data_IF_500762048665
#
_entry.id   IF_500762048665
#
_cell.length_a   1.000
_cell.length_b   1.000
_cell.length_c   1.000
_cell.angle_alpha   90.00
_cell.angle_beta   90.00
_cell.angle_gamma   90.00
#
_symmetry.space_group_name_H-M   'P 1'
#
loop_
_entity.id
_entity.type
_entity.pdbx_description
1 polymer ?
#
# COMPACT_ATOMS: atom_id res chain seq x y z
N UNK A 1 -0.06 -19.88 -2.21
CA UNK A 1 0.89 -19.81 -2.25
C UNK A 1 1.06 -21.11 -3.51
N UNK A 2 2.40 -21.28 -3.88
CA UNK A 2 2.95 -21.93 -4.66
C UNK A 2 2.37 -21.29 -6.26
N UNK A 3 3.00 -21.56 -7.03
CA UNK A 3 3.24 -21.45 -8.25
C UNK A 3 2.80 -22.60 -9.53
N UNK A 4 2.71 -23.93 -8.75
CA UNK A 4 2.51 -24.78 -9.34
C UNK A 4 1.93 -26.25 -8.50
N UNK A 5 1.19 -26.97 -8.94
CA UNK A 5 0.62 -28.24 -8.24
C UNK A 5 1.47 -29.39 -8.63
N UNK A 6 1.67 -30.16 -8.00
CA UNK A 6 2.82 -31.73 -7.97
C UNK A 6 1.85 -32.34 -7.58
N UNK A 7 2.15 -33.33 -8.57
CA UNK A 7 1.45 -34.45 -8.32
C UNK A 7 2.47 -35.96 -7.84
N UNK A 8 2.32 -36.65 -6.30
CA UNK A 8 2.88 -37.70 -6.46
C UNK A 8 2.49 -38.95 -6.21
N UNK A 9 3.53 -39.22 -7.26
CA UNK A 9 3.29 -40.79 -7.78
C UNK A 9 4.35 -41.39 -6.92
N UNK A 10 4.07 -43.41 -6.79
CA UNK A 10 5.26 -44.39 -6.43
C UNK A 10 6.16 -44.01 -7.31
N UNK A 11 7.37 -44.39 -7.22
CA UNK A 11 8.41 -45.06 -8.29
C UNK A 11 7.84 -45.74 -9.24
N UNK A 12 8.46 -45.63 -10.83
CA UNK A 12 8.05 -46.70 -11.67
C UNK A 12 8.47 -47.70 -11.79
N UNK A 13 8.09 -49.14 -11.56
CA UNK A 13 8.51 -50.21 -11.22
C UNK A 13 8.74 -50.51 -9.78
N UNK A 14 8.54 -49.91 -8.88
CA UNK A 14 8.67 -50.27 -7.44
C UNK A 14 7.18 -50.67 -7.02
N UNK A 15 6.54 -51.94 -7.21
CA UNK A 15 4.90 -52.03 -6.86
C UNK A 15 4.52 -52.31 -5.31
N UNK A 16 6.37 -52.00 -4.21
CA UNK A 16 5.94 -52.55 -3.08
C UNK A 16 5.79 -50.89 -2.24
N UNK A 17 6.27 -49.94 -3.22
CA UNK A 17 6.20 -48.35 -2.84
C UNK A 17 4.68 -47.95 -3.28
N UNK A 18 4.37 -48.76 -4.30
CA UNK A 18 3.11 -48.35 -4.95
C UNK A 18 2.11 -48.91 -3.55
N UNK A 19 1.86 -50.14 -3.35
CA UNK A 19 1.02 -50.83 -2.56
C UNK A 19 1.27 -49.80 -1.02
N UNK A 20 2.42 -49.27 -0.65
CA UNK A 20 2.47 -48.70 0.88
C UNK A 20 2.22 -47.42 0.15
N UNK A 21 2.27 -46.52 -0.36
CA UNK A 21 1.33 -45.35 -1.15
C UNK A 21 0.06 -45.15 -1.09
N UNK A 22 -0.31 -46.53 -1.70
CA UNK A 22 -2.00 -46.81 -2.02
C UNK A 22 -2.66 -46.77 -0.42
N UNK A 23 -2.29 -47.66 0.46
CA UNK A 23 -3.03 -48.10 1.72
C UNK A 23 -2.57 -46.60 2.35
N UNK A 24 -1.89 -45.50 2.11
CA UNK A 24 -1.65 -44.16 2.94
C UNK A 24 -2.63 -43.47 2.54
N UNK A 25 -2.73 -43.33 1.17
CA UNK A 25 -3.81 -42.38 0.41
C UNK A 25 -5.17 -43.24 0.73
N UNK A 26 -5.49 -43.97 0.61
CA UNK A 26 -6.94 -44.58 1.58
C UNK A 26 -7.16 -44.40 2.72
N UNK A 27 -6.17 -44.96 3.49
CA UNK A 27 -5.92 -44.01 4.95
C UNK A 27 -6.52 -42.52 5.34
N UNK A 28 -5.94 -42.06 4.49
CA UNK A 28 -5.63 -40.37 4.21
C UNK A 28 -7.31 -40.04 4.07
N UNK A 29 -7.82 -40.84 2.83
CA UNK A 29 -9.14 -40.34 2.30
C UNK A 29 -10.25 -41.31 3.37
N UNK A 30 -10.33 -42.30 3.85
CA UNK A 30 -11.27 -42.72 4.95
C UNK A 30 -11.51 -42.02 6.28
N UNK A 31 -10.32 -41.47 6.81
CA UNK A 31 -10.07 -40.42 8.09
C UNK A 31 -10.78 -39.01 7.99
N UNK A 32 -10.64 -38.76 6.39
CA UNK A 32 -10.96 -37.43 6.10
C UNK A 32 -9.55 -36.50 6.66
N UNK A 33 -8.36 -36.76 6.35
CA UNK A 33 -7.03 -36.20 7.05
C UNK A 33 -6.70 -35.88 5.95
N UNK A 34 -5.94 -35.04 6.05
CA UNK A 34 -4.41 -34.49 5.15
C UNK A 34 -3.20 -34.55 5.87
N UNK A 35 -2.14 -34.88 5.13
CA UNK A 35 -0.63 -35.16 5.64
C UNK A 35 0.20 -33.83 5.75
N UNK A 36 1.06 -33.40 6.71
CA UNK A 36 1.32 -32.30 6.53
C UNK A 36 2.95 -32.12 6.51
N UNK A 37 3.47 -31.63 5.24
CA UNK A 37 4.73 -32.21 4.97
C UNK A 37 5.73 -31.29 5.07
N UNK A 38 6.97 -31.64 5.25
CA UNK A 38 8.26 -30.58 4.68
C UNK A 38 8.72 -31.09 3.34
N UNK A 39 8.67 -30.01 2.36
CA UNK A 39 9.20 -30.80 0.76
C UNK A 39 10.59 -29.50 0.53
N UNK A 40 11.89 -30.30 0.03
CA UNK A 40 12.77 -29.73 -0.20
C UNK A 40 13.22 -30.12 -1.66
N UNK A 41 13.09 -29.51 -2.51
CA UNK A 41 13.06 -30.58 -3.82
C UNK A 41 14.41 -30.80 -4.36
N UNK A 42 15.79 -29.73 -3.95
CA UNK A 42 16.77 -30.03 -4.05
C UNK A 42 17.33 -29.17 -2.97
N UNK A 43 18.74 -29.85 -2.65
CA UNK A 43 19.89 -29.03 -1.66
C UNK A 43 19.78 -27.58 -1.86
N UNK A 44 20.05 -27.34 -2.97
CA UNK A 44 20.19 -25.28 -3.58
C UNK A 44 18.80 -24.73 -2.99
N UNK A 45 17.59 -26.12 -2.64
CA UNK A 45 16.24 -25.24 -2.70
C UNK A 45 15.83 -24.78 -1.21
N UNK A 46 15.55 -24.12 -0.85
CA UNK A 46 14.31 -23.31 0.30
C UNK A 46 13.66 -24.68 0.45
N UNK A 47 13.45 -25.06 1.51
CA UNK A 47 12.42 -26.41 2.07
C UNK A 47 11.33 -25.21 2.15
N UNK A 48 10.12 -25.81 1.77
CA UNK A 48 8.45 -25.02 1.71
C UNK A 48 7.62 -26.29 2.52
N UNK A 49 6.54 -25.67 3.37
CA UNK A 49 6.05 -26.13 4.25
C UNK A 49 5.02 -26.69 3.48
N UNK A 50 3.84 -27.68 3.13
CA UNK A 50 2.82 -27.77 2.40
C UNK A 50 1.91 -28.78 3.05
N UNK A 51 1.00 -29.60 2.36
CA UNK A 51 -0.15 -30.37 2.51
C UNK A 51 -0.07 -31.64 2.00
N UNK A 52 -0.59 -32.71 1.85
CA UNK A 52 -0.79 -34.05 0.41
C UNK A 52 -2.00 -34.19 1.12
N UNK A 53 -3.11 -33.67 -0.03
CA UNK A 53 -4.50 -34.05 -0.12
C UNK A 53 -4.72 -35.64 -1.27
N UNK A 54 -5.04 -36.74 -0.71
CA UNK A 54 -5.51 -37.51 -1.25
C UNK A 54 -6.56 -37.47 -2.56
N UNK A 55 -5.87 -37.68 -3.71
CA UNK A 55 -7.02 -38.06 -4.83
C UNK A 55 -6.95 -39.13 -5.91
N UNK A 56 -8.00 -40.07 -5.66
CA UNK A 56 -8.46 -41.13 -5.99
C UNK A 56 -9.52 -40.96 -7.23
N UNK A 57 -8.55 -41.40 -8.54
CA UNK A 57 -9.29 -41.27 -9.71
C UNK A 57 -9.31 -43.56 -9.84
N UNK A 58 -10.48 -43.31 -11.30
CA UNK A 58 -10.33 -44.74 -11.62
C UNK A 58 -8.87 -45.25 -12.10
N UNK A 59 -8.33 -44.46 -12.62
CA UNK A 59 -6.96 -45.24 -13.87
C UNK A 59 -5.54 -44.58 -12.73
N UNK A 60 -5.63 -43.95 -11.42
CA UNK A 60 -5.04 -43.81 -10.32
C UNK A 60 -5.03 -43.25 -9.74
N UNK A 61 -4.30 -43.59 -8.31
CA UNK A 61 -4.24 -43.18 -7.32
C UNK A 61 -3.08 -42.23 -7.05
N UNK A 62 -3.21 -40.79 -5.83
CA UNK A 62 -1.87 -39.81 -5.85
C UNK A 62 -2.39 -38.74 -4.61
N UNK A 63 -1.45 -38.06 -4.23
CA UNK A 63 -1.42 -37.55 -3.47
C UNK A 63 -0.85 -35.69 -4.50
N UNK A 64 -1.80 -35.25 -3.70
CA UNK A 64 -1.24 -33.72 -4.67
C UNK A 64 -0.94 -32.98 -3.42
N UNK A 65 0.48 -32.28 -3.39
CA UNK A 65 0.92 -31.46 -2.74
C UNK A 65 0.63 -29.64 -3.17
N UNK A 66 0.08 -29.48 -1.96
CA UNK A 66 -0.14 -27.91 -2.03
C UNK A 66 0.96 -27.27 -1.22
N UNK A 67 1.61 -25.75 -1.14
CA UNK A 67 2.01 -25.18 -0.38
C UNK A 67 1.16 -24.61 0.68
N UNK A 68 1.69 -24.36 1.82
CA UNK A 68 0.83 -23.84 3.00
C UNK A 68 1.70 -22.66 2.72
N UNK A 69 1.21 -21.39 3.18
CA UNK A 69 1.52 -20.23 3.72
C UNK A 69 2.38 -20.05 4.97
N UNK A 70 3.30 -19.44 5.42
CA UNK A 70 3.86 -19.01 6.37
C UNK A 70 3.00 -17.85 7.00
N UNK A 71 3.92 -17.66 8.43
CA UNK A 71 3.10 -16.55 9.03
C UNK A 71 3.43 -15.00 8.31
N UNK A 72 4.56 -15.07 8.18
CA UNK A 72 4.77 -13.90 7.04
C UNK A 72 4.58 -13.37 5.76
N UNK A 73 3.68 -14.45 5.30
CA UNK A 73 2.72 -14.71 4.11
C UNK A 73 1.60 -13.89 4.40
N UNK A 74 0.87 -13.77 5.98
CA UNK A 74 -0.75 -13.82 6.56
C UNK A 74 -0.57 -11.92 6.08
N UNK A 75 -1.87 -11.74 5.38
CA UNK A 75 -1.94 -10.33 5.31
C UNK A 75 -3.28 -9.81 6.53
N UNK A 76 -3.11 -9.50 7.64
CA UNK A 76 -4.34 -9.11 8.07
C UNK A 76 -4.65 -8.06 8.01
N UNK A 77 -6.36 -8.25 7.18
CA UNK A 77 -6.94 -6.99 7.26
C UNK A 77 -8.19 -7.31 7.86
N UNK A 78 -8.54 -6.63 8.55
CA UNK A 78 -9.63 -6.56 9.43
C UNK A 78 -10.90 -5.51 8.03
N UNK A 79 -11.98 -5.92 8.31
CA UNK A 79 -13.26 -5.47 7.63
C UNK A 79 -14.59 -5.77 8.16
N UNK A 80 -15.11 -4.34 8.36
CA UNK A 80 -16.76 -4.68 8.77
C UNK A 80 -17.83 -5.56 8.41
N UNK A 81 -18.46 -6.44 9.11
CA UNK A 81 -19.31 -7.57 8.73
C UNK A 81 -20.27 -6.69 7.85
N UNK A 82 -20.54 -7.19 6.39
CA UNK A 82 -21.39 -6.28 5.40
C UNK A 82 -22.81 -5.86 5.91
N UNK A 83 -23.58 -6.69 6.88
CA UNK A 83 -24.80 -6.48 7.73
C UNK A 83 -24.34 -5.74 9.06
N UNK A 84 -23.27 -5.01 9.05
CA UNK A 84 -23.07 -3.68 9.87
C UNK A 84 -23.96 -2.28 9.71
N UNK A 85 -24.41 -2.46 8.61
CA UNK A 85 -25.06 -1.52 7.75
C UNK A 85 -26.51 -1.68 7.52
N UNK A 86 -27.43 -1.17 7.99
CA UNK A 86 -29.00 -1.31 7.32
C UNK A 86 -29.15 -1.08 6.15
N UNK A 87 -28.54 -0.05 5.50
CA UNK A 87 -28.59 0.03 3.97
C UNK A 87 -28.18 -0.63 3.30
N UNK A 88 -27.44 -1.69 3.70
CA UNK A 88 -26.22 -2.83 2.99
C UNK A 88 -27.16 -3.83 2.99
N UNK A 89 -28.40 -4.14 3.87
CA UNK A 89 -28.86 -5.29 3.34
C UNK A 89 -29.99 -5.81 2.57
N UNK A 90 -30.03 -6.71 1.31
CA UNK A 90 -30.53 -6.49 0.51
C UNK A 90 -32.12 -7.03 1.03
N UNK A 91 -33.09 -6.53 -0.11
CA UNK A 91 -34.13 -6.52 0.05
C UNK A 91 -34.96 -7.88 -0.99
N UNK A 92 -35.95 -8.52 -0.33
CA UNK A 92 -36.56 -9.70 -0.81
C UNK A 92 -36.85 -9.91 -2.19
N UNK A 93 -36.88 -8.55 -2.77
CA UNK A 93 -37.43 -8.25 -4.33
C UNK A 93 -35.69 -8.20 -4.64
N UNK A 94 -34.87 -8.34 -4.32
CA UNK A 94 -33.55 -7.96 -5.12
C UNK A 94 -32.77 -9.21 -4.73
N UNK A 95 -32.77 -9.98 -3.48
CA UNK A 95 -32.25 -11.75 -3.32
C UNK A 95 -33.08 -12.39 -4.48
N UNK A 96 -34.62 -12.32 -4.28
CA UNK A 96 -34.91 -12.96 -5.26
C UNK A 96 -34.67 -12.91 -6.80
N UNK A 97 -34.23 -11.91 -7.54
CA UNK A 97 -34.04 -11.32 -8.61
C UNK A 97 -32.52 -12.16 -8.69
N UNK A 98 -32.16 -12.15 -7.71
CA UNK A 98 -30.42 -12.72 -7.70
C UNK A 98 -30.83 -13.61 -7.71
N UNK A 99 -31.69 -15.10 -6.73
CA UNK A 99 -31.95 -16.30 -7.16
C UNK A 99 -32.14 -16.65 -8.99
N UNK A 100 -33.03 -16.10 -9.38
CA UNK A 100 -33.29 -15.75 -10.86
C UNK A 100 -31.87 -15.84 -11.86
N UNK A 101 -31.68 -14.85 -11.52
CA UNK A 101 -30.27 -14.84 -12.05
C UNK A 101 -29.14 -15.31 -12.12
N UNK A 102 -28.96 -16.29 -10.92
CA UNK A 102 -27.77 -17.72 -10.99
C UNK A 102 -28.31 -18.57 -11.55
N UNK A 103 -29.88 -19.21 -11.42
CA UNK A 103 -30.56 -19.68 -12.09
C UNK A 103 -30.42 -19.85 -13.76
N UNK A 104 -30.23 -18.35 -14.63
CA UNK A 104 -30.39 -18.36 -15.51
C UNK A 104 -28.82 -18.19 -16.47
N UNK A 105 -27.71 -18.01 -14.92
CA UNK A 105 -26.36 -17.86 -15.53
C UNK A 105 -25.66 -19.12 -15.46
N UNK A 106 -26.80 -20.36 -15.11
CA UNK A 106 -25.77 -21.68 -14.29
C UNK A 106 -24.84 -22.46 -15.59
N UNK A 107 -23.98 -22.54 -15.65
CA UNK A 107 -23.20 -23.51 -16.70
C UNK A 107 -22.59 -24.45 -16.42
N UNK A 108 -23.46 -25.16 -14.98
CA UNK A 108 -22.99 -26.39 -14.60
C UNK A 108 -23.93 -27.15 -15.10
N UNK A 109 -23.58 -27.56 -16.30
CA UNK A 109 -24.85 -28.78 -16.82
C UNK A 109 -25.87 -28.67 -17.76
N UNK A 110 -26.44 -29.05 -19.17
CA UNK A 110 -27.47 -28.96 -19.90
C UNK A 110 -27.25 -30.67 -19.83
N UNK A 111 -28.56 -31.14 -19.61
CA UNK A 111 -28.74 -32.40 -20.17
C UNK A 111 -29.01 -32.76 -21.90
N UNK A 112 -27.64 -33.08 -22.25
CA UNK A 112 -27.91 -33.14 -24.15
C UNK A 112 -27.53 -34.83 -24.06
N UNK A 113 -28.53 -35.51 -24.08
CA UNK A 113 -28.91 -36.61 -24.53
C UNK A 113 -28.91 -37.66 -23.43
N UNK A 114 -29.30 -37.12 -21.79
CA UNK A 114 -29.59 -37.75 -20.86
C UNK A 114 -27.59 -37.79 -20.58
N UNK A 115 -26.49 -36.87 -20.63
CA UNK A 115 -25.89 -36.66 -20.33
C UNK A 115 -25.36 -35.46 -19.84
N UNK A 116 -25.07 -35.07 -18.48
CA UNK A 116 -24.94 -33.93 -17.99
C UNK A 116 -23.60 -33.01 -18.40
N UNK A 117 -23.71 -32.38 -19.38
CA UNK A 117 -22.31 -31.76 -20.15
C UNK A 117 -22.49 -30.31 -19.73
N UNK A 118 -21.19 -29.76 -19.11
CA UNK A 118 -20.86 -28.12 -19.03
C UNK A 118 -21.04 -27.48 -20.24
N UNK A 119 -21.29 -26.31 -19.82
CA UNK A 119 -21.45 -25.59 -21.09
C UNK A 119 -20.23 -24.79 -21.13
N UNK A 120 -19.46 -24.63 -20.35
CA UNK A 120 -17.85 -24.02 -20.42
C UNK A 120 -16.99 -24.16 -20.09
N UNK A 121 -16.43 -25.51 -20.52
CA UNK A 121 -15.33 -25.93 -19.77
C UNK A 121 -14.22 -25.08 -19.69
N UNK A 122 -13.78 -24.14 -18.96
CA UNK A 122 -12.51 -23.24 -18.38
C UNK A 122 -11.26 -24.08 -18.96
N UNK A 123 -10.91 -25.10 -18.33
CA UNK A 123 -10.07 -25.42 -18.23
C UNK A 123 -9.57 -26.44 -19.69
N UNK A 124 -10.27 -26.69 -20.17
CA UNK A 124 -9.99 -27.06 -22.19
C UNK A 124 -9.77 -25.99 -22.80
N UNK A 125 -9.77 -24.84 -22.40
CA UNK A 125 -9.93 -23.37 -23.11
C UNK A 125 -8.24 -23.62 -23.11
N UNK A 126 -8.22 -23.88 -24.47
CA UNK A 126 -6.32 -23.21 -24.55
C UNK A 126 -6.56 -21.06 -24.27
N UNK A 127 -5.26 -21.25 -23.53
CA UNK A 127 -4.90 -20.09 -23.52
C UNK A 127 -4.63 -18.93 -25.08
N UNK A 128 -5.67 -17.79 -24.71
CA UNK A 128 -6.20 -16.82 -26.03
C UNK A 128 -4.85 -16.08 -26.27
N UNK A 129 -3.89 -15.84 -25.16
CA UNK A 129 -3.19 -14.61 -25.22
C UNK A 129 -1.99 -15.58 -26.54
N UNK A 130 -1.73 -17.02 -26.12
CA UNK A 130 -0.75 -17.28 -27.06
C UNK A 130 -1.37 -17.84 -28.57
N UNK A 131 -2.43 -17.90 -28.68
CA UNK A 131 -3.30 -18.22 -30.16
C UNK A 131 -2.91 -16.55 -30.68
N UNK A 132 -3.48 -15.31 -30.06
CA UNK A 132 -2.96 -14.05 -30.25
C UNK A 132 -1.78 -13.66 -30.62
N UNK A 133 -0.98 -13.88 -30.05
CA UNK A 133 0.69 -14.18 -30.45
C UNK A 133 1.39 -14.51 -31.47
N UNK A 134 0.84 -15.78 -31.88
CA UNK A 134 1.06 -16.78 -33.05
C UNK A 134 0.34 -16.22 -34.24
N UNK A 135 -0.88 -15.99 -34.37
CA UNK A 135 -1.65 -15.08 -35.12
C UNK A 135 -0.59 -13.78 -35.43
N UNK A 136 -0.51 -12.92 -34.62
CA UNK A 136 -0.51 -11.93 -35.10
C UNK A 136 1.65 -12.00 -35.59
N UNK A 137 2.13 -13.65 -34.96
CA UNK A 137 3.93 -13.28 -35.47
C UNK A 137 3.93 -14.16 -37.20
N UNK A 138 2.39 -14.61 -37.23
CA UNK A 138 2.22 -15.72 -38.73
C UNK A 138 2.02 -14.36 -39.71
N UNK A 139 1.19 -12.95 -38.84
CA UNK A 139 0.80 -12.07 -39.95
C UNK A 139 1.65 -11.12 -40.43
N UNK A 140 2.51 -10.90 -39.68
CA UNK A 140 3.91 -9.85 -39.69
C UNK A 140 4.75 -10.84 -40.58
N UNK A 141 5.00 -12.16 -40.63
CA UNK A 141 6.35 -13.04 -41.22
C UNK A 141 5.48 -13.03 -42.72
N UNK A 142 4.29 -12.90 -42.59
CA UNK A 142 3.90 -13.51 -44.10
C UNK A 142 3.23 -11.31 -44.80
N UNK A 143 3.14 -10.82 -44.22
CA UNK A 143 2.75 -9.98 -44.79
C UNK A 143 3.32 -8.59 -43.77
N UNK A 144 5.06 -8.30 -43.73
CA UNK A 144 5.93 -6.97 -42.88
C UNK A 144 5.67 -6.30 -43.05
N UNK A 145 5.12 -5.50 -43.93
CA UNK A 145 4.71 -4.61 -43.91
C UNK A 145 3.27 -3.60 -42.85
N UNK A 146 2.43 -4.43 -43.43
CA UNK A 146 0.48 -4.62 -42.73
C UNK A 146 0.48 -4.34 -41.58
N UNK A 147 -0.31 -3.63 -41.10
CA UNK A 147 -1.05 -3.10 -39.48
C UNK A 147 -0.97 -4.54 -38.73
N UNK A 148 -1.19 -4.51 -37.27
CA UNK A 148 -1.59 -5.72 -36.50
C UNK A 148 -3.01 -6.25 -37.03
N UNK A 149 -3.44 -7.41 -37.44
CA UNK A 149 -4.73 -8.03 -37.38
C UNK A 149 -5.82 -7.59 -36.56
N UNK A 150 -6.92 -7.57 -36.58
CA UNK A 150 -8.12 -7.74 -35.84
C UNK A 150 -7.95 -8.98 -35.14
N UNK A 151 -8.55 -8.62 -34.13
CA UNK A 151 -8.68 -10.19 -33.49
C UNK A 151 -10.13 -11.33 -33.98
N UNK A 152 -9.23 -12.15 -34.36
CA UNK A 152 -9.95 -13.16 -35.04
C UNK A 152 -11.45 -13.65 -33.89
N UNK A 153 -12.46 -13.53 -34.42
CA UNK A 153 -14.29 -14.19 -33.70
C UNK A 153 -13.64 -15.54 -32.99
N UNK A 154 -13.19 -16.38 -33.38
CA UNK A 154 -13.43 -17.84 -32.62
C UNK A 154 -12.38 -17.47 -31.40
N UNK A 155 -11.27 -16.70 -31.18
CA UNK A 155 -10.75 -16.60 -29.87
C UNK A 155 -11.34 -15.79 -29.25
N UNK A 156 -12.15 -14.78 -29.67
CA UNK A 156 -12.94 -14.15 -28.55
C UNK A 156 -14.14 -14.54 -28.22
N UNK A 157 -14.74 -15.22 -28.62
CA UNK A 157 -15.86 -16.35 -28.78
C UNK A 157 -15.72 -17.23 -28.25
N UNK A 158 -14.35 -17.95 -27.60
CA UNK A 158 -13.76 -18.61 -26.88
C UNK A 158 -13.83 -18.31 -25.36
N UNK A 159 -13.78 -16.71 -24.63
CA UNK A 159 -13.51 -16.39 -23.46
C UNK A 159 -14.98 -15.93 -23.30
N UNK A 160 -15.94 -15.63 -24.19
CA UNK A 160 -17.83 -15.11 -24.03
C UNK A 160 -18.03 -16.28 -23.82
N UNK A 161 -19.26 -15.87 -22.63
CA UNK A 161 -20.39 -16.26 -22.36
C UNK A 161 -21.31 -16.68 -23.63
N UNK A 162 -21.89 -17.99 -23.58
CA UNK A 162 -22.64 -18.79 -24.24
C UNK A 162 -23.60 -17.86 -24.92
N UNK A 163 -24.01 -17.56 -25.90
CA UNK A 163 -25.16 -16.87 -26.19
C UNK A 163 -26.77 -17.30 -25.91
N UNK A 164 -26.81 -18.39 -25.57
CA UNK A 164 -28.33 -18.74 -25.12
C UNK A 164 -28.20 -18.64 -23.68
N UNK A 165 -27.16 -18.43 -22.76
CA UNK A 165 -27.16 -18.06 -21.07
C UNK A 165 -27.24 -16.81 -21.24
N UNK A 166 -26.83 -15.90 -22.46
CA UNK A 166 -27.19 -14.61 -22.33
C UNK A 166 -28.23 -14.17 -22.69
N UNK A 167 -28.72 -14.66 -23.56
CA UNK A 167 -30.29 -14.53 -24.27
C UNK A 167 -31.27 -14.98 -22.89
N UNK A 168 -31.11 -15.92 -22.17
CA UNK A 168 -32.18 -16.06 -20.47
C UNK A 168 -31.81 -14.85 -19.84
N UNK A 169 -30.17 -14.47 -19.75
CA UNK A 169 -29.98 -13.74 -18.44
C UNK A 169 -30.68 -12.03 -18.63
N UNK A 170 -30.37 -11.17 -19.81
CA UNK A 170 -30.81 -10.11 -20.63
C UNK A 170 -31.80 -9.18 -19.61
N UNK A 171 -33.24 -10.28 -19.63
CA UNK A 171 -34.21 -9.39 -19.50
C UNK A 171 -34.41 -9.41 -17.77
N UNK A 172 -33.71 -10.77 -17.10
CA UNK A 172 -33.02 -10.26 -15.60
C UNK A 172 -32.29 -8.83 -15.31
N UNK A 173 -31.03 -9.01 -16.40
CA UNK A 173 -29.96 -8.03 -15.93
C UNK A 173 -30.84 -6.81 -16.06
N UNK A 174 -31.37 -6.33 -16.90
CA UNK A 174 -32.22 -5.07 -16.86
C UNK A 174 -32.95 -4.42 -16.05
N UNK A 175 -34.08 -5.93 -14.95
CA UNK A 175 -34.49 -5.83 -13.91
C UNK A 175 -33.53 -5.07 -12.45
N UNK A 176 -32.11 -6.12 -12.83
CA UNK A 176 -31.55 -6.18 -11.40
C UNK A 176 -30.70 -4.66 -11.44
N UNK A 177 -30.41 -3.45 -12.89
CA UNK A 177 -29.63 -2.49 -13.22
C UNK A 177 -31.30 -1.46 -12.92
N UNK A 178 -32.14 -1.48 -12.65
CA UNK A 178 -33.20 -0.91 -12.08
C UNK A 178 -33.82 -0.90 -10.75
N UNK A 179 -32.89 -1.90 -10.06
CA UNK A 179 -33.58 -2.28 -8.62
C UNK A 179 -32.21 -2.05 -7.83
N UNK A 180 -31.10 -2.04 -8.67
CA UNK A 180 -29.69 -1.34 -7.55
C UNK A 180 -29.34 -0.11 -8.65
N UNK A 181 -29.74 1.38 -8.59
CA UNK A 181 -29.50 2.24 -9.13
C UNK A 181 -27.88 2.57 -8.23
N UNK A 182 -26.67 2.32 -9.62
CA UNK A 182 -26.03 2.67 -9.53
C UNK A 182 -25.57 4.00 -9.89
N UNK A 183 -24.64 4.93 -9.19
CA UNK A 183 -24.15 6.44 -9.76
C UNK A 183 -22.90 6.16 -9.35
N UNK A 184 -22.23 7.02 -10.93
CA UNK A 184 -20.78 6.93 -10.68
C UNK A 184 -20.13 7.59 -9.95
N UNK A 185 -19.92 7.93 -9.15
CA UNK A 185 -19.31 8.36 -8.06
C UNK A 185 -17.62 9.32 -9.04
N UNK A 186 -18.05 9.88 -9.75
CA UNK A 186 -16.69 10.94 -10.62
C UNK A 186 -15.41 10.73 -9.60
N UNK A 187 -14.16 9.83 -10.09
CA UNK A 187 -12.87 9.93 -9.15
C UNK A 187 -12.79 11.31 -8.49
N UNK A 188 -12.88 11.39 -7.19
CA UNK A 188 -12.00 12.65 -7.27
C UNK A 188 -10.93 12.35 -7.66
N UNK A 189 -10.23 13.15 -8.53
CA UNK A 189 -8.90 13.20 -8.70
C UNK A 189 -8.37 14.22 -8.01
N UNK A 190 -8.21 13.76 -6.78
CA UNK A 190 -6.86 14.39 -5.48
C UNK A 190 -5.94 13.88 -7.03
N UNK A 191 -5.36 15.14 -7.72
CA UNK A 191 -4.39 14.99 -8.37
C UNK A 191 -3.28 14.71 -7.49
N UNK A 192 -3.04 13.33 -7.18
CA UNK A 192 -1.62 12.99 -7.35
C UNK A 192 -0.53 14.16 -8.16
N UNK A 193 -0.19 14.99 -7.36
CA UNK A 193 0.98 15.81 -8.27
C UNK A 193 1.89 14.85 -8.59
N UNK A 194 2.10 13.78 -9.59
CA UNK A 194 2.36 13.27 -10.74
C UNK A 194 1.92 13.76 -11.91
N UNK A 195 2.86 14.89 -12.08
CA UNK A 195 2.91 15.68 -13.45
C UNK A 195 2.85 15.02 -14.79
N UNK A 196 2.46 14.17 -15.20
CA UNK A 196 2.31 13.62 -16.39
C UNK A 196 1.14 13.31 -16.83
N UNK A 197 0.26 14.22 -17.71
CA UNK A 197 -0.62 14.50 -18.68
C UNK A 197 -2.45 14.34 -17.87
N UNK A 198 -3.30 14.70 -18.71
CA UNK A 198 -3.64 14.12 -20.08
C UNK A 198 -4.36 15.34 -21.01
N UNK A 199 -3.69 14.78 -22.70
CA UNK A 199 -4.44 15.53 -23.64
C UNK A 199 -4.43 14.64 -24.78
N UNK A 200 -4.71 13.28 -24.70
CA UNK A 200 -5.50 12.88 -26.16
C UNK A 200 -6.57 13.16 -26.49
N UNK A 201 -6.26 14.32 -27.08
CA UNK A 201 -7.15 14.97 -28.27
C UNK A 201 -6.70 14.89 -29.40
N UNK A 202 -7.03 14.48 -30.60
CA UNK A 202 -6.95 14.64 -31.58
C UNK A 202 -7.73 14.85 -32.22
N UNK A 203 -7.43 16.38 -32.77
CA UNK A 203 -8.14 17.68 -33.96
C UNK A 203 -6.71 17.99 -34.60
N UNK A 204 -6.55 16.99 -35.70
CA UNK A 204 -5.25 17.57 -36.39
C UNK A 204 -5.67 19.36 -37.36
N UNK A 205 -4.58 20.28 -37.31
CA UNK A 205 -4.62 20.93 -38.24
C UNK A 205 -3.35 21.40 -37.96
N UNK A 206 -2.47 21.57 -39.71
CA UNK A 206 -0.93 21.76 -40.28
C UNK A 206 -0.99 23.29 -39.83
N UNK A 207 -0.03 23.82 -39.87
CA UNK A 207 0.59 25.14 -40.25
C UNK A 207 2.23 24.77 -39.80
N UNK A 208 3.32 24.94 -41.03
CA UNK A 208 4.63 25.32 -40.55
C UNK A 208 5.19 26.53 -40.41
N UNK A 209 6.07 26.73 -39.74
CA UNK A 209 6.53 28.37 -39.82
C UNK A 209 8.05 28.26 -39.11
N UNK A 210 9.25 28.07 -39.56
CA UNK A 210 10.59 28.28 -39.58
C UNK A 210 11.53 27.44 -38.19
N UNK A 211 12.19 27.01 -38.51
CA UNK A 211 13.87 26.69 -37.95
C UNK A 211 14.60 28.04 -38.34
N UNK A 212 16.32 28.32 -37.59
CA UNK A 212 16.76 27.25 -37.64
C UNK A 212 18.22 27.71 -35.82
N UNK A 213 17.73 26.50 -35.37
CA UNK A 213 19.35 26.24 -34.45
C UNK A 213 20.33 26.99 -34.51
N UNK A 214 20.86 27.12 -33.19
CA UNK A 214 21.90 27.53 -33.08
C UNK A 214 22.57 26.83 -31.38
N UNK A 215 23.69 25.73 -31.56
CA UNK A 215 23.82 24.93 -30.42
C UNK A 215 24.59 25.55 -29.59
N UNK A 216 24.35 25.97 -27.76
CA UNK A 216 25.93 25.84 -26.94
C UNK A 216 25.49 25.18 -25.70
N UNK A 217 26.66 23.86 -25.36
CA UNK A 217 26.67 23.70 -24.42
C UNK A 217 25.68 22.84 -22.89
N UNK A 218 25.90 21.64 -23.19
CA UNK A 218 25.27 20.88 -21.86
C UNK A 218 26.40 21.22 -20.76
N UNK A 219 25.39 21.67 -19.79
CA UNK A 219 25.63 22.26 -18.41
C UNK A 219 25.46 21.16 -17.27
N UNK A 220 25.97 20.05 -16.83
CA UNK A 220 25.31 18.71 -15.65
C UNK A 220 24.37 19.94 -15.24
N UNK A 221 23.16 19.56 -15.58
CA UNK A 221 21.96 19.15 -14.50
C UNK A 221 21.82 18.43 -13.41
N UNK A 222 22.34 18.50 -12.22
CA UNK A 222 22.20 17.34 -11.31
C UNK A 222 20.87 16.64 -11.19
N UNK A 223 20.43 15.37 -11.05
CA UNK A 223 19.39 14.77 -10.69
C UNK A 223 18.87 15.49 -9.33
N UNK A 224 19.30 16.17 -8.51
CA UNK A 224 18.53 16.77 -7.33
C UNK A 224 18.10 18.22 -7.79
N UNK A 225 18.51 18.68 -8.77
CA UNK A 225 17.82 20.37 -9.27
C UNK A 225 16.59 20.04 -10.43
N UNK A 226 16.50 18.54 -11.13
CA UNK A 226 15.16 18.47 -11.62
C UNK A 226 13.78 17.82 -10.35
N UNK A 227 14.61 17.69 -9.53
CA UNK A 227 13.46 17.36 -7.91
C UNK A 227 13.09 18.42 -7.14
N UNK A 228 13.35 19.47 -7.65
CA UNK A 228 13.07 20.93 -6.97
C UNK A 228 11.54 21.29 -7.83
N UNK A 229 10.60 20.73 -6.78
CA UNK A 229 9.44 20.89 -7.18
C UNK A 229 9.28 22.27 -6.33
N UNK A 230 8.44 22.97 -7.03
CA UNK A 230 7.92 24.38 -6.17
C UNK A 230 7.60 24.31 -4.96
N UNK A 231 8.04 23.34 -4.56
CA UNK A 231 7.51 23.41 -2.25
C UNK A 231 6.94 24.23 -2.08
N UNK A 232 5.47 23.96 -1.78
CA UNK A 232 4.38 25.39 -1.50
C UNK A 232 4.25 24.72 -0.21
N UNK A 233 4.68 23.82 0.45
CA UNK A 233 4.55 23.45 1.85
C UNK A 233 5.16 22.56 2.34
N UNK A 234 5.71 22.95 3.74
CA UNK A 234 6.68 22.39 4.54
C UNK A 234 6.12 20.83 4.99
N UNK A 235 6.64 19.42 4.76
CA UNK A 235 6.76 18.30 5.01
C UNK A 235 7.24 17.66 5.75
N UNK A 236 6.37 16.83 6.53
CA UNK A 236 6.89 15.47 7.87
C UNK A 236 7.76 14.93 7.17
N UNK A 237 8.38 14.42 5.99
CA UNK A 237 9.35 14.15 5.15
C UNK A 237 11.20 14.57 4.94
N UNK A 238 10.89 15.78 4.52
CA UNK A 238 12.40 16.79 4.38
C UNK A 238 12.25 18.14 4.73
N UNK A 239 11.49 18.54 6.41
CA UNK A 239 10.95 19.51 7.02
C UNK A 239 12.65 20.42 6.63
N UNK A 240 13.62 20.71 6.66
CA UNK A 240 14.64 21.20 6.61
C UNK A 240 15.25 22.04 5.62
N UNK A 241 15.22 21.05 4.40
CA UNK A 241 15.44 21.64 3.26
C UNK A 241 14.21 22.29 2.76
N UNK A 242 12.84 21.48 2.87
CA UNK A 242 11.60 22.23 2.80
C UNK A 242 11.68 23.80 2.84
N UNK A 243 12.14 23.89 4.08
CA UNK A 243 11.79 25.06 5.52
C UNK A 243 12.83 26.08 4.33
N UNK A 244 14.11 25.82 4.27
CA UNK A 244 15.00 26.55 3.44
C UNK A 244 14.48 26.95 2.03
N UNK A 245 13.77 26.20 1.39
CA UNK A 245 13.26 26.74 0.04
C UNK A 245 12.89 27.45 0.06
N UNK A 246 11.77 27.26 1.41
CA UNK A 246 10.43 28.26 1.39
C UNK A 246 10.98 29.39 1.95
N UNK A 247 11.95 29.76 2.67
CA UNK A 247 12.64 30.91 2.99
C UNK A 247 12.87 31.35 2.07
N UNK A 248 13.72 30.84 1.05
CA UNK A 248 14.22 31.38 -0.07
C UNK A 248 13.43 32.25 -1.73
N UNK A 249 12.01 31.37 -1.42
CA UNK A 249 10.90 31.52 -2.17
C UNK A 249 10.50 32.89 -1.94
N UNK A 250 9.92 33.98 -2.68
CA UNK A 250 9.44 34.97 -2.56
C UNK A 250 8.01 35.25 -2.27
N UNK A 251 7.49 33.47 -2.92
CA UNK A 251 6.29 33.74 -3.46
C UNK A 251 4.82 33.04 -1.90
N UNK A 252 5.57 33.51 -0.38
CA UNK A 252 4.89 33.48 0.91
C UNK A 252 6.19 34.17 2.10
N UNK A 253 4.99 34.72 2.77
CA UNK A 253 4.83 35.51 4.06
C UNK A 253 5.75 34.60 4.75
N UNK A 254 6.87 34.90 5.17
CA UNK A 254 7.77 34.54 6.36
C UNK A 254 7.51 34.16 7.70
N UNK A 255 6.47 34.87 8.27
CA UNK A 255 5.51 34.35 9.23
C UNK A 255 4.60 32.52 9.34
N UNK A 256 4.41 32.65 7.58
CA UNK A 256 3.65 31.97 7.67
C UNK A 256 4.47 30.17 7.11
N UNK A 257 5.56 30.31 6.56
CA UNK A 257 6.51 29.74 6.29
C UNK A 257 6.83 29.18 7.64
N UNK A 258 7.06 30.01 8.90
CA UNK A 258 7.67 29.89 10.09
C UNK A 258 6.34 29.11 11.16
N UNK A 259 5.21 29.26 11.10
CA UNK A 259 4.12 28.89 11.87
C UNK A 259 3.73 27.47 10.86
N UNK A 260 4.00 26.97 9.63
CA UNK A 260 3.89 25.51 9.13
C UNK A 260 4.98 24.84 9.82
N UNK A 261 6.58 25.23 9.81
CA UNK A 261 7.34 24.57 10.28
C UNK A 261 7.14 24.29 12.35
N UNK A 262 6.69 24.79 13.04
CA UNK A 262 6.38 25.01 14.28
C UNK A 262 5.35 23.78 13.94
N UNK A 263 4.16 23.86 13.38
CA UNK A 263 3.05 22.87 13.16
C UNK A 263 3.66 21.36 13.54
N UNK A 264 4.88 21.30 11.84
CA UNK A 264 5.74 20.05 12.16
C UNK A 264 6.47 19.62 13.25
N UNK A 265 7.44 20.82 14.01
CA UNK A 265 8.07 19.92 15.13
C UNK A 265 7.37 19.97 15.81
N UNK A 266 5.96 20.19 16.31
CA UNK A 266 4.85 20.09 17.26
C UNK A 266 4.61 18.60 17.43
N UNK A 267 4.14 17.94 15.96
CA UNK A 267 4.21 17.00 15.14
C UNK A 267 4.75 16.05 15.20
N UNK A 268 6.45 16.32 15.33
CA UNK A 268 7.86 15.34 15.31
C UNK A 268 7.72 15.02 16.86
N UNK A 269 7.53 16.02 17.56
CA UNK A 269 7.71 15.67 19.16
C UNK A 269 6.56 14.65 19.65
N UNK A 270 5.41 14.95 19.00
CA UNK A 270 3.86 13.67 19.78
C UNK A 270 4.04 12.98 18.89
N UNK A 271 4.71 12.57 17.81
CA UNK A 271 5.16 10.99 17.15
C UNK A 271 5.53 9.94 17.77
N UNK A 272 5.14 8.43 17.85
CA UNK A 272 5.54 7.44 18.99
C UNK A 272 6.60 6.94 18.27
N UNK A 273 7.35 7.11 17.51
CA UNK A 273 8.70 6.98 16.78
C UNK A 273 10.02 7.47 17.46
N UNK A 274 10.09 8.02 19.10
CA UNK A 274 11.05 8.18 19.69
C UNK A 274 11.53 8.90 19.11
N UNK A 275 13.24 8.48 19.68
CA UNK A 275 14.68 9.05 19.42
C UNK A 275 15.07 9.55 18.12
N UNK A 276 14.20 9.04 16.68
CA UNK A 276 14.39 9.69 15.50
C UNK A 276 14.07 11.09 15.33
N UNK A 277 12.19 10.80 15.43
CA UNK A 277 11.74 11.62 15.48
C UNK A 277 12.19 13.39 15.93
N UNK A 278 12.54 12.71 17.74
CA UNK A 278 12.89 14.15 18.01
C UNK A 278 14.61 14.54 17.69
N UNK A 279 15.53 13.41 17.48
CA UNK A 279 16.24 14.11 16.69
C UNK A 279 16.52 14.88 15.08
N UNK A 280 15.32 14.73 14.67
CA UNK A 280 14.66 15.51 13.55
C UNK A 280 13.97 16.55 13.54
N UNK A 281 13.26 16.76 14.62
CA UNK A 281 12.68 18.09 14.91
C UNK A 281 13.86 18.88 16.00
N UNK A 282 14.75 18.52 16.62
CA UNK A 282 16.09 19.27 16.92
C UNK A 282 16.52 19.67 15.76
N UNK A 283 16.99 19.29 14.62
CA UNK A 283 17.50 19.61 13.19
C UNK A 283 16.58 20.77 12.56
N UNK A 284 15.56 20.64 13.02
CA UNK A 284 14.67 21.82 12.57
C UNK A 284 14.75 23.31 13.02
N UNK A 285 14.58 22.73 14.87
CA UNK A 285 14.74 23.58 15.13
C UNK A 285 16.04 24.45 15.15
N UNK A 286 17.59 24.28 14.81
CA UNK A 286 18.62 24.52 14.36
C UNK A 286 17.85 25.37 13.08
N UNK A 287 17.88 25.08 11.86
CA UNK A 287 17.51 25.57 10.61
C UNK A 287 16.60 26.65 11.29
N UNK A 288 15.28 26.78 11.68
CA UNK A 288 14.84 28.08 12.22
C UNK A 288 15.56 28.92 12.71
N UNK A 289 16.54 28.75 13.49
CA UNK A 289 17.26 29.45 14.65
C UNK A 289 18.48 30.55 13.37
N UNK A 290 19.22 28.88 12.72
CA UNK A 290 19.31 30.23 11.57
C UNK A 290 18.76 31.24 10.27
N UNK A 291 17.93 30.86 10.12
CA UNK A 291 16.87 31.71 9.07
C UNK A 291 16.07 32.95 9.79
N UNK A 292 16.05 32.83 10.95
CA UNK A 292 15.87 33.77 11.95
C UNK A 292 16.72 34.70 12.68
N UNK A 293 18.38 34.90 12.30
CA UNK A 293 19.55 35.36 12.45
C UNK A 293 19.28 36.52 10.55
N UNK A 294 18.82 35.20 9.75
CA UNK A 294 19.48 35.47 8.32
C UNK A 294 18.68 36.83 7.68
N UNK A 295 16.95 36.53 8.73
CA UNK A 295 16.13 37.72 8.39
C UNK A 295 15.74 38.33 9.39
N UNK A 296 16.60 38.98 9.96
CA UNK A 296 16.62 39.49 11.76
C UNK A 296 15.37 39.67 12.00
N UNK A 297 14.87 38.45 12.15
CA UNK A 297 13.80 38.55 12.91
C UNK A 297 13.41 37.16 14.10
N UNK A 298 14.02 37.85 14.93
CA UNK A 298 14.49 36.67 16.11
C UNK A 298 12.46 36.42 17.27
N UNK A 299 11.71 37.42 17.24
CA UNK A 299 10.84 37.20 18.16
C UNK A 299 9.78 36.32 17.73
N UNK A 300 9.79 35.83 16.71
CA UNK A 300 8.73 34.49 16.14
C UNK A 300 9.40 33.35 16.97
N UNK A 301 10.51 33.12 16.66
CA UNK A 301 11.47 32.22 17.24
C UNK A 301 11.69 32.29 18.76
N UNK A 302 11.69 32.77 19.15
CA UNK A 302 11.86 33.54 20.62
C UNK A 302 10.61 32.92 21.58
N UNK A 303 9.63 33.22 20.98
CA UNK A 303 8.60 33.07 20.96
C UNK A 303 8.45 31.75 21.06
N UNK A 304 7.95 31.18 20.15
CA UNK A 304 8.11 29.54 20.10
C UNK A 304 8.77 28.83 20.45
N UNK A 305 9.71 29.28 21.12
CA UNK A 305 10.66 28.57 22.54
C UNK A 305 10.49 28.77 23.83
N UNK A 306 9.77 29.62 23.95
CA UNK A 306 8.94 30.07 25.28
C UNK A 306 7.49 29.14 25.27
N UNK A 307 6.99 29.31 24.20
CA UNK A 307 6.04 28.10 23.84
C UNK A 307 6.27 26.55 24.16
N UNK A 308 7.25 26.24 23.79
CA UNK A 308 8.19 24.92 23.59
C UNK A 308 8.24 24.37 24.91
N UNK A 309 9.12 25.43 25.67
CA UNK A 309 9.33 25.17 27.55
C UNK A 309 8.32 24.71 27.95
N UNK A 310 7.05 26.01 28.14
CA UNK A 310 6.20 25.64 28.72
C UNK A 310 5.26 24.10 28.48
N UNK A 311 5.18 23.91 27.58
CA UNK A 311 4.73 22.57 27.01
C UNK A 311 5.34 21.16 27.52
N UNK A 312 6.82 21.36 27.45
CA UNK A 312 7.74 20.34 28.01
C UNK A 312 8.52 20.69 29.18
N UNK A 313 8.24 21.14 30.42
CA UNK A 313 8.50 21.76 31.29
C UNK A 313 8.77 20.78 32.20
N UNK A 314 7.90 19.34 32.10
CA UNK A 314 8.50 18.56 32.66
C UNK A 314 9.91 17.63 32.92
N UNK A 315 10.73 17.32 34.60
CA UNK A 315 11.66 16.83 35.25
C UNK A 315 11.79 15.03 34.40
N UNK A 316 10.77 14.47 34.07
CA UNK A 316 10.61 13.27 33.77
C UNK A 316 10.60 13.53 32.07
N UNK A 317 10.28 14.34 31.07
CA UNK A 317 10.06 14.32 29.84
C UNK A 317 11.22 13.90 28.77
N UNK A 318 11.55 12.66 28.28
CA UNK A 318 12.89 12.40 27.52
C UNK A 318 13.08 13.57 26.11
N UNK A 319 12.12 14.30 25.78
CA UNK A 319 12.70 15.77 24.84
C UNK A 319 13.31 16.54 25.76
N UNK A 320 12.73 17.26 26.88
CA UNK A 320 13.53 18.21 27.25
C UNK A 320 14.99 18.19 27.49
N UNK A 321 15.29 16.49 28.61
CA UNK A 321 16.67 16.49 28.46
C UNK A 321 17.07 16.49 27.47
N UNK A 322 16.93 15.95 26.03
CA UNK A 322 17.14 16.09 24.38
C UNK A 322 17.27 17.74 24.09
N UNK A 323 16.81 18.28 24.40
CA UNK A 323 16.54 19.56 24.01
C UNK A 323 17.70 20.58 24.99
N UNK A 324 17.97 19.79 26.47
CA UNK A 324 19.12 20.57 26.76
C UNK A 324 20.13 19.95 26.78
N UNK A 325 20.38 18.76 26.11
CA UNK A 325 21.75 17.74 25.64
C UNK A 325 22.00 18.68 24.25
N UNK A 326 21.28 18.91 23.94
CA UNK A 326 21.92 19.55 22.17
C UNK A 326 21.44 21.29 21.83
N UNK A 327 21.37 21.77 23.69
CA UNK A 327 22.03 23.28 23.16
C UNK A 327 21.42 24.35 22.15
N UNK A 328 20.20 24.31 22.37
CA UNK A 328 19.48 25.56 20.97
C UNK A 328 19.33 26.81 21.94
N UNK A 329 19.77 27.40 22.17
CA UNK A 329 19.60 28.79 22.86
C UNK A 329 18.51 29.97 21.85
N UNK A 330 17.64 30.22 23.08
CA UNK A 330 16.77 31.80 22.34
C UNK A 330 18.48 32.77 21.85
N UNK A 331 17.68 33.32 21.03
CA UNK A 331 18.72 34.30 20.19
C UNK A 331 18.57 35.52 21.11
N UNK A 332 19.48 36.07 21.46
CA UNK A 332 19.69 37.28 22.68
C UNK A 332 20.55 38.77 21.71
N UNK A 333 20.41 39.98 22.19
CA UNK A 333 21.12 40.82 21.93
C UNK A 333 22.13 40.93 21.31
N UNK A 334 23.11 40.34 21.63
CA UNK A 334 24.48 40.15 21.27
C UNK A 334 24.59 39.48 20.01
N UNK A 335 23.54 39.14 19.85
CA UNK A 335 23.66 37.88 18.05
C UNK A 335 22.64 38.51 17.44
N UNK A 336 22.00 39.80 17.66
CA UNK A 336 20.85 40.33 17.08
C UNK A 336 20.17 41.57 17.79
N UNK A 337 20.55 42.94 17.37
CA UNK A 337 20.03 44.51 17.58
C UNK A 337 18.44 44.30 17.98
N UNK A 338 17.82 43.26 17.58
CA UNK A 338 16.16 43.24 17.40
C UNK A 338 15.83 42.67 18.51
N UNK A 339 16.36 41.15 19.03
CA UNK A 339 16.10 40.77 19.88
C UNK A 339 15.67 41.54 20.92
N UNK A 340 14.02 41.26 21.75
CA UNK A 340 13.95 41.69 23.18
C UNK A 340 14.26 40.97 24.06
N UNK A 341 15.17 39.95 24.30
CA UNK A 341 16.02 39.42 24.95
C UNK A 341 17.23 39.99 25.59
N UNK A 342 17.80 40.53 26.84
CA UNK A 342 18.49 40.36 27.63
C UNK A 342 19.38 39.03 27.50
N UNK A 343 21.34 38.86 27.18
CA UNK A 343 21.56 38.03 27.07
C UNK A 343 21.51 37.16 28.17
N UNK A 344 21.52 37.63 29.64
CA UNK A 344 21.55 37.21 30.52
C UNK A 344 20.54 36.23 31.10
N UNK A 345 19.30 36.61 29.72
CA UNK A 345 18.09 35.87 30.08
C UNK A 345 18.34 34.23 29.00
N UNK A 346 19.05 34.33 28.35
CA UNK A 346 20.03 33.31 27.46
C UNK A 346 20.42 32.29 27.68
N UNK A 347 21.02 32.58 28.77
CA UNK A 347 22.00 32.05 29.74
C UNK A 347 21.49 31.16 30.59
N UNK A 348 20.45 31.78 31.14
CA UNK A 348 19.73 31.33 32.26
C UNK A 348 18.04 30.16 32.06
N UNK A 349 17.89 30.41 30.64
CA UNK A 349 16.89 29.80 29.82
C UNK A 349 16.71 27.74 30.23
N UNK A 350 17.75 27.55 30.33
CA UNK A 350 18.37 26.32 30.48
C UNK A 350 18.39 25.70 32.22
N UNK A 351 19.11 27.00 32.98
CA UNK A 351 19.48 26.93 33.98
C UNK A 351 18.72 27.35 35.08
N UNK A 352 17.31 27.62 34.68
CA UNK A 352 16.20 27.96 35.89
C UNK A 352 15.74 26.82 36.12
N UNK A 353 15.87 25.55 36.83
CA UNK A 353 15.60 24.82 37.79
C UNK A 353 15.85 25.13 39.20
N UNK A 354 15.29 26.13 39.96
CA UNK A 354 15.46 25.77 41.93
C UNK A 354 14.30 26.41 41.79
N UNK A 355 12.95 26.13 42.46
CA UNK A 355 11.93 26.27 43.18
C UNK A 355 11.26 24.81 43.44
N UNK A 356 11.59 23.83 43.96
CA UNK A 356 11.51 23.89 45.36
C UNK A 356 9.91 23.83 46.26
N UNK A 357 9.50 21.86 46.20
CA UNK A 357 8.33 21.56 46.62
C UNK A 357 8.77 20.34 47.53
N UNK A 358 8.49 20.01 48.63
CA UNK A 358 8.46 19.05 49.55
C UNK A 358 8.62 17.57 49.07
N UNK A 359 9.18 17.16 49.70
CA UNK A 359 8.83 15.54 49.64
C UNK A 359 7.98 15.08 50.86
N UNK A 360 6.52 14.82 50.26
CA UNK A 360 5.31 13.78 51.13
C UNK A 360 5.97 12.23 50.55
N UNK A 361 6.17 11.63 51.46
CA UNK A 361 6.28 10.43 51.12
C UNK A 361 4.98 9.49 51.49
N UNK A 362 4.72 8.25 50.62
CA UNK A 362 3.95 6.98 51.04
C UNK A 362 3.95 5.85 50.09
N UNK A 363 4.47 5.16 51.20
CA UNK A 363 5.00 3.58 51.26
C UNK A 363 4.64 3.06 49.83
N UNK A 364 5.43 1.53 50.01
CA UNK A 364 5.36 0.33 48.72
C UNK A 364 4.05 -0.30 48.88
N UNK A 365 3.21 -0.33 48.15
CA UNK A 365 2.58 -1.70 48.51
C UNK A 365 2.78 -2.90 47.57
N UNK A 366 2.79 -4.24 48.65
CA UNK A 366 3.55 -5.37 48.55
C UNK A 366 2.67 -6.20 47.31
N UNK A 367 3.75 -7.12 46.49
CA UNK A 367 3.90 -8.10 45.55
C UNK A 367 3.38 -9.59 46.25
N UNK A 368 1.66 -9.50 46.66
CA UNK A 368 1.56 -11.02 46.84
C UNK A 368 0.11 -11.36 46.43
N UNK A 369 -0.55 -11.09 45.43
CA UNK A 369 -2.31 -10.81 45.14
C UNK A 369 -1.91 -11.95 43.71
N UNK A 370 -0.74 -12.69 43.57
CA UNK A 370 -0.91 -13.03 42.31
C UNK A 370 -0.88 -15.21 41.96
N UNK A 371 -1.38 -15.32 43.16
CA UNK A 371 -1.28 -16.83 42.85
C UNK A 371 -3.10 -17.05 43.65
N UNK A 372 -3.61 -16.95 43.02
CA UNK A 372 -5.22 -17.35 43.51
C UNK A 372 -5.83 -17.46 42.65
N UNK A 373 -5.28 -17.50 40.64
CA UNK A 373 -6.49 -17.98 39.84
C UNK A 373 -5.70 -19.16 38.76
N UNK A 374 -5.78 -19.90 38.81
CA UNK A 374 -5.21 -21.38 38.56
C UNK A 374 -6.53 -22.10 38.31
#
# INVERSE_FOLDING_TARGET
MGDKTSYIVARKGDDSAGAALSALIQALKKSKMVAIVRYAFSDKSAPRMGFLSPRIKERYECLVFIQLPYMEDLRRFTFLPLDTNKDNIPTDTQLSLLDDLIAAMDLTAVDINGEQEELFKSSQTSNPYLQRFYQCVQHRAMHPKDPLPPMPQHIADAIKTPKAVMDLAEPILQKIASQFPLEEVAPVIVPQDNGVGPADLDKGQVTNSDEPAAKRARTDVSMADLVATATTKVDVVNPVEDFKKLVSSKEQSYSEVCRQLEEVILKLFKDALGRAAHSKAVRCLRAYRESALEKTSPDLFNTFLKKLKELYSGDQDDVWTLLKKEAVPPIGKKECERSTWPDSEVEQFYAAEKHSAEKEEQPAKDEDDLLDMM
#
